data_IF_123865416018
#
_entry.id   IF_123865416018
#
_cell.length_a   1.000
_cell.length_b   1.000
_cell.length_c   1.000
_cell.angle_alpha   90.00
_cell.angle_beta   90.00
_cell.angle_gamma   90.00
#
_symmetry.space_group_name_H-M   'P 1'
#
loop_
_entity.id
_entity.type
_entity.pdbx_description
1 polymer ?
#
# COMPACT_ATOMS: atom_id res chain seq x y z
N UNK A 1 -31.94 5.92 5.85
CA UNK A 1 -31.64 6.58 4.14
C UNK A 1 -30.95 5.79 4.02
N UNK A 2 -30.75 4.62 3.27
CA UNK A 2 -30.31 3.48 3.01
C UNK A 2 -29.26 4.07 1.45
N UNK A 3 -28.19 4.76 1.64
CA UNK A 3 -27.39 4.94 0.42
C UNK A 3 -26.16 3.26 0.08
N UNK A 4 -26.71 2.69 -0.60
CA UNK A 4 -26.45 1.26 -0.63
C UNK A 4 -24.96 1.41 -0.43
N UNK A 5 -24.51 0.30 0.55
CA UNK A 5 -23.04 -0.07 0.69
C UNK A 5 -22.38 -0.29 -0.52
N UNK A 6 -23.35 -0.75 -1.77
CA UNK A 6 -22.72 -0.93 -2.78
C UNK A 6 -21.78 -0.07 -3.80
N UNK A 7 -22.50 1.23 -3.22
CA UNK A 7 -21.72 2.24 -4.21
C UNK A 7 -20.13 2.90 -3.54
N UNK A 8 -20.38 2.88 -2.08
CA UNK A 8 -18.87 2.97 -1.41
C UNK A 8 -18.00 2.50 -1.62
N UNK A 9 -18.29 1.15 -1.93
CA UNK A 9 -17.36 0.14 -2.32
C UNK A 9 -17.19 0.00 -3.60
N UNK A 10 -17.74 0.67 -4.65
CA UNK A 10 -17.38 0.95 -5.67
C UNK A 10 -16.32 2.54 -5.74
N UNK A 11 -16.76 3.30 -5.17
CA UNK A 11 -15.70 4.35 -4.97
C UNK A 11 -14.38 3.69 -4.40
N UNK A 12 -14.62 3.26 -3.53
CA UNK A 12 -13.27 2.34 -2.86
C UNK A 12 -12.38 1.68 -3.71
N UNK A 13 -12.41 1.47 -4.82
CA UNK A 13 -12.07 0.57 -5.74
C UNK A 13 -12.10 1.56 -6.90
N UNK A 14 -12.42 2.28 -6.90
CA UNK A 14 -12.33 3.93 -8.22
C UNK A 14 -10.68 4.46 -7.96
N UNK A 15 -10.35 4.94 -6.79
CA UNK A 15 -9.14 5.30 -6.20
C UNK A 15 -7.89 4.39 -6.79
N UNK A 16 -7.81 3.17 -6.18
CA UNK A 16 -6.84 2.11 -7.00
C UNK A 16 -6.19 1.97 -8.06
N UNK A 17 -7.89 1.82 -8.82
CA UNK A 17 -8.32 1.63 -10.48
C UNK A 17 -7.35 2.62 -11.27
N UNK A 18 -7.82 4.09 -10.87
CA UNK A 18 -7.44 5.46 -11.34
C UNK A 18 -6.00 5.29 -11.44
N UNK A 19 -5.55 5.03 -10.40
CA UNK A 19 -4.05 5.06 -10.14
C UNK A 19 -3.18 3.97 -10.64
N UNK A 20 -3.90 2.98 -10.54
CA UNK A 20 -3.24 1.92 -11.33
C UNK A 20 -3.16 1.76 -13.13
N UNK A 21 -4.29 2.23 -13.46
CA UNK A 21 -4.23 2.88 -14.74
C UNK A 21 -3.16 4.12 -14.92
N UNK A 22 -3.15 5.19 -14.38
CA UNK A 22 -2.14 6.15 -14.68
C UNK A 22 -0.59 5.90 -14.06
N UNK A 23 -0.42 4.81 -13.08
CA UNK A 23 0.43 4.13 -13.46
C UNK A 23 1.24 3.45 -14.32
N UNK A 24 0.16 2.51 -14.86
CA UNK A 24 0.44 1.69 -16.12
C UNK A 24 1.20 3.16 -17.57
N UNK A 25 0.29 3.75 -17.74
CA UNK A 25 0.73 5.12 -18.59
C UNK A 25 1.64 5.79 -18.37
N UNK A 26 2.66 5.94 -16.92
CA UNK A 26 3.29 6.58 -16.23
C UNK A 26 4.86 5.71 -16.94
N UNK A 27 4.77 4.78 -16.36
CA UNK A 27 5.45 3.54 -16.94
C UNK A 27 5.85 3.19 -17.99
N UNK A 28 4.63 2.99 -19.05
CA UNK A 28 4.73 2.99 -20.49
C UNK A 28 5.33 4.10 -20.94
N UNK A 29 5.40 5.23 -20.91
CA UNK A 29 6.30 6.87 -21.10
C UNK A 29 7.40 6.32 -20.70
N UNK A 30 7.80 6.11 -19.66
CA UNK A 30 9.51 5.60 -19.06
C UNK A 30 9.21 6.87 -18.15
N UNK A 31 8.73 7.34 -17.93
CA UNK A 31 8.75 8.91 -16.76
C UNK A 31 8.75 8.70 -15.50
N UNK A 32 9.80 7.88 -14.58
CA UNK A 32 9.63 8.23 -13.41
C UNK A 32 9.31 8.96 -12.61
N UNK A 33 9.78 10.64 -13.03
CA UNK A 33 8.98 11.33 -12.07
C UNK A 33 7.55 11.05 -12.16
N UNK A 34 6.91 11.54 -13.20
CA UNK A 34 5.21 11.16 -13.70
C UNK A 34 4.91 9.95 -12.47
N UNK A 35 5.53 9.21 -12.66
CA UNK A 35 4.93 7.95 -11.83
C UNK A 35 5.07 8.01 -10.19
N UNK A 36 6.30 8.70 -10.03
CA UNK A 36 5.92 9.16 -8.71
C UNK A 36 5.35 10.26 -8.37
N UNK A 37 4.60 10.89 -9.20
CA UNK A 37 3.83 12.37 -9.13
C UNK A 37 2.68 11.94 -8.82
N UNK A 38 1.81 10.92 -9.54
CA UNK A 38 0.77 9.80 -9.36
C UNK A 38 0.39 9.25 -8.52
N UNK A 39 1.80 8.78 -7.92
CA UNK A 39 1.96 7.76 -6.39
C UNK A 39 1.45 9.05 -5.68
N UNK A 40 1.68 10.34 -5.37
CA UNK A 40 2.15 11.40 -4.66
C UNK A 40 0.68 11.48 -4.69
N UNK A 41 -0.11 11.82 -5.70
CA UNK A 41 -1.60 12.42 -5.76
C UNK A 41 -2.28 11.38 -5.21
N UNK A 42 -2.04 10.07 -5.76
CA UNK A 42 -3.15 9.04 -5.65
C UNK A 42 -3.27 8.95 -3.81
N UNK A 43 -2.15 9.12 -2.87
CA UNK A 43 -1.90 9.12 -1.40
C UNK A 43 -2.81 10.20 -0.79
N UNK A 44 -1.90 11.40 -1.45
CA UNK A 44 -2.97 12.64 -0.99
C UNK A 44 -4.59 12.82 -1.34
N UNK A 45 -4.88 12.60 -2.45
CA UNK A 45 -6.46 12.26 -2.81
C UNK A 45 -7.02 11.26 -1.89
N UNK A 46 -6.61 9.80 -1.40
CA UNK A 46 -6.63 8.73 -0.19
C UNK A 46 -7.11 9.40 0.72
N UNK A 47 -5.94 10.48 1.31
CA UNK A 47 -6.14 11.08 2.59
C UNK A 47 -7.17 12.21 2.57
N UNK A 48 -7.33 13.17 1.44
CA UNK A 48 -8.63 14.08 1.65
C UNK A 48 -10.05 13.17 1.38
N UNK A 49 -10.51 11.75 0.95
CA UNK A 49 -11.71 11.25 0.84
C UNK A 49 -11.81 11.02 1.98
N UNK A 50 -10.89 10.06 3.01
CA UNK A 50 -10.59 9.76 4.23
C UNK A 50 -11.50 10.67 4.85
N UNK A 51 -10.62 11.93 5.20
CA UNK A 51 -10.94 13.15 5.78
C UNK A 51 -12.88 13.87 5.41
N UNK A 52 -12.72 13.77 4.58
CA UNK A 52 -14.15 14.10 3.60
C UNK A 52 -15.30 13.12 4.62
N UNK A 53 -14.93 11.84 4.41
CA UNK A 53 -15.61 10.88 5.12
C UNK A 53 -15.83 10.76 6.74
N UNK A 54 -15.15 11.25 7.34
CA UNK A 54 -14.99 11.50 8.68
C UNK A 54 -15.74 12.58 8.86
N UNK A 55 -15.90 13.91 8.43
CA UNK A 55 -16.42 14.84 8.77
C UNK A 55 -17.77 14.50 8.20
N UNK A 56 -18.59 13.70 7.48
CA UNK A 56 -19.94 13.25 7.18
C UNK A 56 -20.25 12.89 8.43
N UNK A 57 -19.21 12.17 9.28
CA UNK A 57 -20.39 11.68 10.42
C UNK A 57 -20.45 9.90 10.03
N UNK A 58 -19.86 9.36 8.78
CA UNK A 58 -20.12 8.35 8.31
C UNK A 58 -19.43 7.35 9.19
N UNK A 59 -19.16 7.08 10.77
CA UNK A 59 -18.54 6.22 11.08
C UNK A 59 -18.83 4.61 10.79
N UNK A 60 -17.96 4.08 9.33
CA UNK A 60 -18.00 3.02 8.85
C UNK A 60 -16.97 2.20 9.67
N UNK A 61 -16.80 2.38 10.91
CA UNK A 61 -16.19 1.54 11.62
C UNK A 61 -16.41 1.07 13.04
N UNK A 62 -17.65 0.32 13.32
CA UNK A 62 -18.06 -0.33 14.37
C UNK A 62 -16.50 -1.07 14.95
N UNK A 63 -16.72 -1.34 15.96
CA UNK A 63 -15.20 -1.68 17.15
C UNK A 63 -14.75 -3.03 16.42
N UNK A 64 -16.12 -4.04 15.41
CA UNK A 64 -15.67 -5.01 15.12
C UNK A 64 -14.94 -5.22 14.29
N UNK A 65 -15.33 -4.37 12.78
CA UNK A 65 -14.77 -3.85 11.73
C UNK A 65 -13.19 -3.01 11.87
N UNK A 66 -12.91 -2.23 13.18
CA UNK A 66 -11.80 -2.01 13.31
C UNK A 66 -11.05 -3.01 13.85
N UNK A 67 -11.52 -3.80 14.24
CA UNK A 67 -10.30 -5.45 14.40
C UNK A 67 -9.90 -5.87 13.79
N UNK A 68 -11.53 -6.52 12.80
CA UNK A 68 -11.04 -7.16 11.56
C UNK A 68 -10.04 -6.43 10.42
N UNK A 69 -9.77 -5.31 10.66
CA UNK A 69 -8.97 -4.27 9.95
C UNK A 69 -7.34 -4.64 10.48
N UNK A 70 -7.11 -4.76 11.26
CA UNK A 70 -5.71 -4.40 12.52
C UNK A 70 -5.55 -6.16 12.27
N UNK A 71 -6.57 -6.92 12.70
CA UNK A 71 -5.46 -8.38 12.37
C UNK A 71 -5.39 -8.71 10.88
N UNK A 72 -6.49 -8.04 9.50
CA UNK A 72 -6.04 -7.93 8.40
C UNK A 72 -4.15 -7.73 8.46
N UNK A 73 -5.17 -6.21 8.56
CA UNK A 73 -3.35 -5.97 8.46
C UNK A 73 -2.31 -6.40 8.53
N UNK A 74 -2.05 -7.07 9.95
CA UNK A 74 -0.76 -7.72 10.74
C UNK A 74 -0.48 -8.90 9.70
N UNK A 75 -1.77 -9.66 9.24
CA UNK A 75 -1.59 -10.91 8.28
C UNK A 75 -0.94 -10.42 7.11
N UNK A 76 -1.71 -9.42 6.23
CA UNK A 76 -1.30 -8.67 5.04
C UNK A 76 0.51 -8.47 5.08
N UNK A 77 1.02 -7.48 6.40
CA UNK A 77 2.26 -7.37 6.10
C UNK A 77 3.43 -8.55 6.50
N UNK A 78 2.82 -9.32 7.34
CA UNK A 78 3.23 -10.63 7.22
C UNK A 78 3.94 -11.40 6.26
N UNK A 79 2.60 -11.27 4.83
CA UNK A 79 2.95 -11.97 3.81
C UNK A 79 3.13 -10.98 3.15
N UNK A 80 3.49 -10.18 3.00
CA UNK A 80 4.04 -8.88 2.54
C UNK A 80 5.67 -9.54 2.38
N UNK A 81 5.96 -9.18 4.03
CA UNK A 81 7.48 -9.13 4.41
C UNK A 81 8.35 -10.83 3.89
N UNK A 82 7.15 -11.59 3.91
CA UNK A 82 7.65 -13.08 3.40
C UNK A 82 7.95 -12.62 1.76
N UNK A 83 6.65 -12.61 0.95
CA UNK A 83 7.26 -12.49 -0.23
C UNK A 83 8.24 -11.67 -1.14
N UNK A 84 8.55 -10.69 0.13
CA UNK A 84 9.31 -10.08 -0.14
C UNK A 84 10.98 -10.15 -0.21
N UNK A 85 11.04 -10.86 0.95
CA UNK A 85 12.14 -11.98 1.22
C UNK A 85 12.76 -12.69 0.32
N UNK A 86 11.75 -13.61 -0.48
CA UNK A 86 11.60 -14.60 -0.93
C UNK A 86 12.08 -13.93 -2.52
N UNK A 87 11.87 -12.67 -2.68
CA UNK A 87 12.38 -11.70 -4.01
C UNK A 87 13.38 -11.62 -3.88
N UNK A 88 13.74 -11.04 -2.38
CA UNK A 88 15.01 -10.69 -2.60
C UNK A 88 16.29 -11.95 -2.74
N UNK A 89 16.19 -12.85 -2.10
CA UNK A 89 16.87 -13.79 -2.28
C UNK A 89 16.92 -14.50 -4.21
N UNK A 90 15.82 -14.77 -4.47
CA UNK A 90 15.57 -14.88 -5.92
C UNK A 90 16.27 -14.13 -6.85
N UNK A 91 16.04 -12.49 -6.57
CA UNK A 91 16.82 -11.48 -7.08
C UNK A 91 18.45 -11.28 -6.86
N UNK A 92 18.83 -11.74 -6.02
CA UNK A 92 20.03 -11.99 -5.50
C UNK A 92 20.95 -12.95 -6.74
N UNK A 93 20.60 -13.96 -6.48
CA UNK A 93 20.82 -15.30 -7.22
C UNK A 93 20.78 -14.77 -8.87
N UNK A 94 19.55 -14.10 -8.97
CA UNK A 94 19.38 -13.81 -10.61
C UNK A 94 20.57 -12.84 -11.34
N UNK A 95 20.55 -11.42 -10.51
CA UNK A 95 21.17 -10.47 -10.49
C UNK A 95 22.59 -11.02 -10.51
N UNK A 96 23.27 -11.93 -10.04
CA UNK A 96 24.88 -12.22 -10.88
C UNK A 96 25.01 -12.48 -12.05
N UNK A 97 24.00 -13.04 -12.42
CA UNK A 97 23.75 -13.84 -13.91
C UNK A 97 23.10 -12.78 -15.17
N UNK A 98 22.32 -11.74 -14.52
CA UNK A 98 21.71 -11.06 -15.15
C UNK A 98 21.97 -9.36 -14.49
N UNK A 99 22.87 -8.56 -15.12
CA UNK A 99 23.15 -7.07 -14.41
C UNK A 99 21.79 -6.18 -14.28
N UNK A 100 21.24 -6.53 -15.17
CA UNK A 100 20.26 -5.72 -15.71
C UNK A 100 18.56 -5.62 -14.06
N UNK A 101 19.12 -6.73 -13.20
CA UNK A 101 18.09 -7.01 -12.05
C UNK A 101 18.66 -6.32 -10.73
N UNK A 102 19.69 -6.10 -11.10
CA UNK A 102 20.54 -5.49 -9.95
C UNK A 102 19.48 -4.22 -9.46
N UNK A 103 18.86 -3.44 -10.11
CA UNK A 103 18.28 -2.44 -9.60
C UNK A 103 16.14 -2.87 -9.28
N UNK A 104 16.13 -4.08 -9.96
CA UNK A 104 15.19 -4.86 -9.07
C UNK A 104 15.39 -5.74 -7.65
N UNK A 105 16.60 -5.86 -7.57
CA UNK A 105 17.38 -6.48 -6.36
C UNK A 105 17.00 -5.35 -5.10
N UNK A 106 17.75 -4.57 -5.72
CA UNK A 106 17.75 -2.90 -4.73
C UNK A 106 16.85 -2.56 -4.47
N UNK A 107 15.61 -2.70 -5.17
CA UNK A 107 14.37 -1.83 -5.32
C UNK A 107 13.86 -3.20 -3.98
N UNK A 108 13.61 -4.60 -4.38
CA UNK A 108 13.49 -5.49 -3.36
C UNK A 108 13.81 -5.15 -1.89
N UNK A 109 14.85 -5.05 -1.66
CA UNK A 109 15.50 -5.08 -0.66
C UNK A 109 15.52 -4.03 -0.03
N UNK A 110 15.18 -2.47 -0.16
CA UNK A 110 14.51 -1.34 0.08
C UNK A 110 13.30 -1.49 0.63
N UNK A 111 12.34 -2.04 -0.10
CA UNK A 111 11.17 -2.52 0.35
C UNK A 111 11.11 -2.83 1.27
N UNK A 112 12.05 -4.11 1.48
CA UNK A 112 12.08 -5.10 2.57
C UNK A 112 12.15 -4.25 4.01
N UNK A 113 13.38 -3.80 3.48
CA UNK A 113 13.90 -2.61 4.96
C UNK A 113 12.75 -1.98 5.70
N UNK A 114 12.04 -0.83 4.46
CA UNK A 114 10.92 0.00 4.63
C UNK A 114 9.93 -0.77 5.60
N UNK A 115 9.58 -1.82 4.99
CA UNK A 115 8.08 -2.28 5.62
C UNK A 115 8.46 -3.52 6.71
N UNK A 116 9.50 -3.09 6.89
CA UNK A 116 10.16 -3.87 8.75
C UNK A 116 10.65 -2.57 9.61
N UNK A 117 11.00 -1.30 9.06
CA UNK A 117 10.65 -0.53 9.72
C UNK A 117 9.65 -0.16 10.27
N UNK A 118 8.44 0.22 9.00
CA UNK A 118 7.15 0.13 9.52
C UNK A 118 6.66 -0.53 10.30
N UNK A 119 6.42 -1.90 10.78
CA UNK A 119 6.37 -2.99 11.08
C UNK A 119 6.10 -2.67 12.63
N UNK A 120 8.02 -2.32 12.55
CA UNK A 120 8.47 -1.97 14.55
C UNK A 120 7.76 -1.33 14.69
N UNK A 121 7.96 0.03 13.85
CA UNK A 121 6.75 1.69 14.32
C UNK A 121 5.86 1.57 14.73
N UNK A 122 5.10 0.36 13.46
CA UNK A 122 3.82 0.57 13.97
C UNK A 122 3.28 -0.73 15.86
N UNK A 123 4.30 -1.68 15.90
CA UNK A 123 4.56 -2.23 16.91
C UNK A 123 4.81 -1.56 18.03
N UNK A 124 5.58 -0.44 18.26
CA UNK A 124 5.74 0.35 19.63
C UNK A 124 4.77 1.70 19.15
N UNK A 125 4.09 1.63 18.49
CA UNK A 125 3.08 2.76 19.12
C UNK A 125 1.88 1.67 18.94
N UNK A 126 1.67 0.71 18.52
CA UNK A 126 0.41 0.24 19.61
C UNK A 126 0.72 -0.47 20.80
N UNK A 127 2.06 -0.91 21.21
CA UNK A 127 2.07 -0.97 22.35
C UNK A 127 2.29 -0.14 23.58
N UNK A 128 2.27 1.22 23.07
CA UNK A 128 1.82 2.20 23.87
C UNK A 128 0.40 2.78 24.17
N UNK A 129 -0.53 2.86 23.60
CA UNK A 129 -1.77 2.73 23.31
C UNK A 129 -2.94 1.79 23.83
N UNK A 130 -2.58 0.49 23.61
CA UNK A 130 -2.98 -0.69 24.75
C UNK A 130 -1.90 -0.92 25.49
#
# INVERSE_FOLDING_TARGET
MVMSVERWRLIGYVIPATTASMLAVALWMGNIALAFGVLAAAIAVSFLYADWLKKRGEIISDERTLRIEEMASRRTLQVLMLALAFAVVVLSVLSEKVPNLMSAYYLALSLLVLSSVIKLYLKKHYSRVM
#
